data_IF_377899494162
#
_entry.id   IF_377899494162
#
_cell.length_a   1.000
_cell.length_b   1.000
_cell.length_c   1.000
_cell.angle_alpha   90.00
_cell.angle_beta   90.00
_cell.angle_gamma   90.00
#
_symmetry.space_group_name_H-M   'P 1'
#
loop_
_entity.id
_entity.type
_entity.pdbx_description
1 polymer ?
#
# COMPACT_ATOMS: atom_id res chain seq x y z
N UNK A 1 10.51 8.59 -47.67
CA UNK A 1 9.86 9.57 -46.99
C UNK A 1 8.73 7.97 -45.85
N UNK A 2 9.15 7.43 -45.11
CA UNK A 2 10.49 7.00 -44.56
C UNK A 2 9.68 5.48 -43.64
N UNK A 3 10.80 4.55 -43.67
CA UNK A 3 10.77 3.23 -42.89
C UNK A 3 11.42 3.42 -41.47
N UNK A 4 11.19 4.49 -41.16
CA UNK A 4 11.65 4.86 -39.92
C UNK A 4 10.99 4.41 -38.67
N UNK A 5 9.36 4.57 -38.90
CA UNK A 5 8.50 4.06 -37.62
C UNK A 5 8.58 2.94 -37.24
N UNK A 6 8.77 1.96 -37.55
CA UNK A 6 8.67 0.52 -37.29
C UNK A 6 10.15 0.10 -36.70
N UNK A 7 10.95 0.32 -36.93
CA UNK A 7 12.31 0.06 -36.11
C UNK A 7 12.06 0.23 -34.83
N UNK A 8 11.61 1.83 -34.63
CA UNK A 8 11.98 2.44 -33.02
C UNK A 8 10.91 1.67 -31.94
N UNK A 9 9.93 1.12 -32.18
CA UNK A 9 9.32 0.38 -31.21
C UNK A 9 9.83 -1.38 -31.03
N UNK A 10 10.48 -1.90 -32.16
CA UNK A 10 11.12 -2.85 -31.47
C UNK A 10 12.79 -2.97 -30.88
N UNK A 11 13.06 -1.45 -30.93
CA UNK A 11 14.13 -1.04 -30.16
C UNK A 11 13.63 -1.27 -28.36
N UNK A 12 12.83 -0.77 -28.80
CA UNK A 12 11.75 -0.16 -27.16
C UNK A 12 11.52 -0.95 -26.52
N UNK A 13 11.10 -2.30 -27.26
CA UNK A 13 10.54 -3.85 -26.45
C UNK A 13 11.66 -4.61 -26.24
N UNK A 14 12.86 -4.80 -26.55
CA UNK A 14 14.09 -5.13 -26.94
C UNK A 14 14.52 -4.37 -25.66
N UNK A 15 14.86 -2.94 -25.72
CA UNK A 15 15.48 -2.69 -24.32
C UNK A 15 14.91 -2.73 -23.17
N UNK A 16 13.30 -2.65 -23.31
CA UNK A 16 12.59 -3.16 -21.81
C UNK A 16 12.43 -4.50 -21.73
N UNK A 17 12.80 -5.38 -22.28
CA UNK A 17 12.62 -6.83 -21.61
C UNK A 17 14.04 -6.94 -21.46
N UNK A 18 15.42 -6.24 -21.79
CA UNK A 18 16.58 -6.48 -21.38
C UNK A 18 16.54 -6.25 -20.27
N UNK A 19 16.04 -5.02 -19.79
CA UNK A 19 16.00 -4.20 -18.20
C UNK A 19 15.43 -5.27 -17.20
N UNK A 20 14.13 -5.98 -17.49
CA UNK A 20 13.30 -6.56 -16.93
C UNK A 20 14.60 -8.29 -16.86
N UNK A 21 14.75 -8.26 -17.24
CA UNK A 21 16.10 -9.86 -16.98
C UNK A 21 17.13 -9.14 -16.59
N UNK A 22 17.59 -8.50 -16.43
CA UNK A 22 18.87 -7.70 -15.56
C UNK A 22 18.28 -7.48 -13.91
N UNK A 23 16.87 -7.23 -13.72
CA UNK A 23 16.49 -7.08 -12.66
C UNK A 23 15.96 -8.30 -12.08
N UNK A 24 15.53 -9.26 -12.81
CA UNK A 24 15.38 -10.79 -11.99
C UNK A 24 16.51 -11.10 -11.88
N UNK A 25 17.70 -11.10 -12.72
CA UNK A 25 19.36 -12.22 -12.25
C UNK A 25 19.86 -11.06 -11.23
N UNK A 26 19.59 -10.01 -10.83
CA UNK A 26 19.81 -9.03 -10.09
C UNK A 26 19.06 -9.89 -8.32
N UNK A 27 18.20 -10.27 -8.69
CA UNK A 27 17.13 -10.64 -7.55
C UNK A 27 17.33 -12.18 -7.32
N UNK A 28 17.95 -12.54 -8.39
CA UNK A 28 18.05 -13.98 -8.24
C UNK A 28 19.82 -14.12 -7.23
N UNK A 29 20.84 -13.44 -7.52
CA UNK A 29 22.16 -13.55 -7.10
C UNK A 29 21.82 -13.00 -5.87
N UNK A 30 21.14 -12.14 -4.96
CA UNK A 30 20.97 -11.50 -3.45
C UNK A 30 20.84 -12.99 -2.72
N UNK A 31 20.08 -13.81 -3.40
CA UNK A 31 19.21 -15.26 -2.68
C UNK A 31 20.38 -16.48 -2.28
N UNK A 32 22.06 -16.12 -3.37
CA UNK A 32 23.06 -16.78 -3.09
C UNK A 32 24.27 -16.53 -2.29
N UNK A 33 23.69 -15.51 -1.31
CA UNK A 33 25.04 -14.93 -0.28
C UNK A 33 24.25 -15.00 1.23
N UNK A 34 24.58 -15.95 1.81
CA UNK A 34 24.46 -16.82 3.17
C UNK A 34 25.16 -17.73 3.18
N UNK A 35 26.57 -17.80 2.66
CA UNK A 35 27.21 -19.26 3.36
C UNK A 35 28.60 -18.75 3.74
N UNK A 36 29.21 -17.85 4.25
CA UNK A 36 30.37 -18.38 4.87
C UNK A 36 31.05 -17.57 6.35
N UNK A 37 30.51 -18.33 7.61
CA UNK A 37 31.59 -17.87 8.83
C UNK A 37 32.78 -19.16 9.58
N UNK A 38 33.84 -19.14 9.17
CA UNK A 38 34.55 -20.05 9.34
C UNK A 38 34.64 -20.96 10.89
N UNK A 39 34.54 -21.73 11.43
CA UNK A 39 34.56 -22.76 12.45
C UNK A 39 36.23 -22.03 12.66
N UNK A 40 35.90 -21.63 14.12
CA UNK A 40 37.02 -21.60 15.21
C UNK A 40 36.77 -22.86 16.10
N UNK A 41 37.30 -23.55 16.65
CA UNK A 41 36.85 -24.91 17.42
C UNK A 41 37.78 -24.41 18.70
N UNK A 42 36.45 -24.60 19.99
CA UNK A 42 37.43 -24.00 21.36
C UNK A 42 36.70 -25.61 22.12
N UNK A 43 37.48 -26.35 22.41
CA UNK A 43 36.61 -28.00 23.28
C UNK A 43 36.49 -27.52 24.84
N UNK A 44 35.72 -28.23 24.91
CA UNK A 44 34.42 -28.81 26.04
C UNK A 44 35.28 -29.01 27.48
N UNK A 45 34.76 -28.73 28.26
CA UNK A 45 35.07 -29.33 29.93
C UNK A 45 33.73 -29.82 30.11
N UNK A 46 33.17 -30.76 31.05
CA UNK A 46 32.41 -31.19 31.50
C UNK A 46 31.39 -31.09 32.33
N UNK A 47 30.36 -31.00 32.69
CA UNK A 47 29.81 -31.06 34.01
C UNK A 47 29.03 -29.67 34.97
N UNK A 48 27.91 -29.65 34.28
CA UNK A 48 26.66 -28.78 35.09
C UNK A 48 25.67 -28.83 34.44
N UNK A 49 24.33 -29.34 34.85
CA UNK A 49 23.49 -29.40 34.20
C UNK A 49 22.42 -28.01 35.09
N UNK A 50 22.61 -26.80 33.34
CA UNK A 50 21.71 -26.07 34.09
C UNK A 50 20.67 -26.14 32.70
N UNK A 51 19.78 -25.96 33.01
CA UNK A 51 18.63 -25.72 32.56
C UNK A 51 18.77 -24.43 31.82
N UNK A 52 19.15 -23.92 30.69
CA UNK A 52 19.05 -22.24 30.45
C UNK A 52 17.91 -22.56 29.57
N UNK A 53 16.97 -22.21 30.01
CA UNK A 53 16.02 -21.47 28.79
C UNK A 53 17.07 -20.30 28.32
N UNK A 54 17.16 -20.62 26.84
CA UNK A 54 17.55 -19.49 26.25
C UNK A 54 16.81 -18.44 26.09
N UNK A 55 16.68 -17.07 26.23
CA UNK A 55 15.61 -16.20 25.48
C UNK A 55 15.82 -16.01 24.27
N UNK A 56 14.65 -16.54 24.09
CA UNK A 56 13.72 -16.61 22.20
C UNK A 56 14.06 -14.99 22.74
N UNK A 57 14.69 -14.46 21.79
CA UNK A 57 14.19 -12.79 21.41
C UNK A 57 13.13 -13.04 20.39
N UNK A 58 12.18 -13.28 21.15
CA UNK A 58 10.72 -13.58 20.10
C UNK A 58 10.97 -11.73 19.66
N UNK A 59 11.29 -11.56 18.44
CA UNK A 59 11.05 -10.19 17.93
C UNK A 59 9.96 -10.66 17.25
N UNK A 60 8.90 -10.99 17.92
CA UNK A 60 7.25 -10.96 17.59
C UNK A 60 7.18 -9.96 16.23
N UNK A 61 6.78 -10.42 15.20
CA UNK A 61 6.48 -9.86 13.84
C UNK A 61 4.72 -9.44 14.14
N UNK A 62 4.97 -7.99 13.66
CA UNK A 62 3.13 -7.74 13.50
C UNK A 62 2.65 -7.62 12.03
N UNK A 63 1.56 -7.87 11.85
CA UNK A 63 0.70 -7.15 10.68
C UNK A 63 -0.50 -6.54 11.02
N UNK A 64 -0.69 -5.37 10.68
CA UNK A 64 -1.21 -4.06 10.48
C UNK A 64 -2.43 -4.28 9.54
N UNK A 65 -4.07 -4.42 10.19
CA UNK A 65 -4.87 -3.84 9.14
C UNK A 65 -5.93 -2.87 9.40
N UNK A 66 -5.92 -1.86 8.42
CA UNK A 66 -7.29 -0.62 8.48
C UNK A 66 -8.93 -1.28 7.97
N UNK A 67 -9.65 -1.07 8.44
CA UNK A 67 -10.90 -0.94 8.13
C UNK A 67 -11.48 0.40 8.38
N UNK A 68 -11.71 0.78 6.34
CA UNK A 68 -12.47 2.79 6.70
C UNK A 68 -13.66 2.15 6.29
N UNK A 69 -14.62 2.13 7.12
CA UNK A 69 -16.27 2.37 6.79
C UNK A 69 -16.59 3.51 6.26
N UNK A 70 -18.01 3.68 6.09
CA UNK A 70 -18.99 4.44 6.52
C UNK A 70 -19.50 5.70 7.84
N UNK A 71 -19.33 4.89 8.95
CA UNK A 71 -19.39 5.53 10.28
C UNK A 71 -18.21 5.67 11.72
N UNK A 72 -16.79 5.13 10.64
CA UNK A 72 -15.60 5.24 11.46
C UNK A 72 -14.75 4.05 11.14
N UNK A 73 -13.67 3.95 11.23
CA UNK A 73 -12.38 3.28 10.84
C UNK A 73 -11.92 2.44 11.99
N UNK A 74 -11.62 0.94 11.68
CA UNK A 74 -10.85 0.30 12.88
C UNK A 74 -9.43 -0.18 12.29
N UNK A 75 -8.63 -0.40 13.46
CA UNK A 75 -7.56 -0.70 13.23
C UNK A 75 -6.99 -1.99 14.13
N UNK A 76 -6.56 -3.00 13.34
CA UNK A 76 -6.32 -4.46 14.07
C UNK A 76 -4.80 -4.70 14.01
N UNK A 77 -4.11 -5.51 14.88
CA UNK A 77 -2.56 -5.60 14.94
C UNK A 77 -2.93 -6.85 15.39
N UNK A 78 -2.00 -8.08 14.37
CA UNK A 78 -2.03 -9.36 14.72
C UNK A 78 -0.60 -9.74 14.62
N UNK A 79 -0.23 -10.92 15.77
CA UNK A 79 1.19 -11.36 15.58
C UNK A 79 1.51 -12.70 14.14
N UNK A 80 2.14 -12.50 13.72
CA UNK A 80 2.61 -13.66 12.10
C UNK A 80 2.47 -14.52 13.18
N UNK A 81 3.29 -15.30 13.97
CA UNK A 81 3.34 -16.69 14.29
C UNK A 81 2.08 -17.51 14.72
N UNK A 82 1.37 -16.94 15.67
CA UNK A 82 0.66 -17.54 16.18
C UNK A 82 -0.90 -17.00 15.50
N UNK A 83 -1.75 -15.86 14.66
CA UNK A 83 -2.18 -14.87 14.52
C UNK A 83 -3.25 -14.50 15.07
N UNK A 84 -2.75 -14.42 16.49
CA UNK A 84 -3.34 -13.82 17.65
C UNK A 84 -3.93 -11.96 17.25
N UNK A 85 -4.47 -11.41 17.53
CA UNK A 85 -5.08 -10.27 17.54
C UNK A 85 -4.58 -9.82 18.86
N UNK A 86 -3.42 -8.62 18.77
CA UNK A 86 -2.77 -8.31 19.97
C UNK A 86 -2.92 -6.39 20.05
N UNK A 87 -3.27 -6.39 19.64
CA UNK A 87 -4.15 -4.83 19.66
C UNK A 87 -5.32 -4.48 19.06
N UNK A 88 -6.34 -3.98 19.02
CA UNK A 88 -6.96 -3.47 18.18
C UNK A 88 -7.79 -1.95 18.36
N UNK A 89 -8.33 -1.31 18.02
CA UNK A 89 -8.82 -0.09 18.28
C UNK A 89 -10.09 0.21 17.35
N UNK A 90 -10.96 1.66 17.20
CA UNK A 90 -11.87 2.13 16.84
C UNK A 90 -11.96 3.41 16.67
N UNK A 91 -12.54 4.44 15.63
CA UNK A 91 -12.59 5.87 15.38
C UNK A 91 -14.01 5.88 14.43
N UNK A 92 -14.34 6.42 15.60
CA UNK A 92 -15.54 7.14 14.89
C UNK A 92 -15.79 7.99 13.77
N UNK A 93 -16.49 8.36 13.10
CA UNK A 93 -16.62 10.07 12.60
C UNK A 93 -17.98 9.83 11.87
N UNK A 94 -18.53 11.43 11.81
CA UNK A 94 -19.66 11.51 10.71
C UNK A 94 -19.38 11.91 9.10
N UNK A 95 -18.53 12.54 8.69
CA UNK A 95 -18.11 13.08 7.41
C UNK A 95 -17.25 12.16 6.40
N UNK A 96 -17.79 12.17 5.50
CA UNK A 96 -16.90 11.20 4.53
C UNK A 96 -15.89 12.42 3.50
N UNK A 97 -14.93 12.60 4.05
CA UNK A 97 -13.76 13.40 3.61
C UNK A 97 -12.63 12.86 3.63
N UNK A 98 -11.60 13.54 2.59
CA UNK A 98 -10.13 12.93 3.04
C UNK A 98 -8.84 12.92 4.17
N UNK A 99 -9.41 14.00 4.26
CA UNK A 99 -8.72 14.84 5.97
C UNK A 99 -9.40 14.11 7.40
N UNK A 100 -11.00 14.13 7.57
CA UNK A 100 -11.13 13.26 8.07
C UNK A 100 -11.05 11.67 8.48
N UNK A 101 -10.53 11.21 6.71
CA UNK A 101 -9.43 9.45 7.65
C UNK A 101 -8.55 9.83 7.59
N UNK A 102 -7.51 10.59 6.67
CA UNK A 102 -6.43 10.68 7.25
C UNK A 102 -5.89 11.14 8.99
N UNK A 103 -7.07 11.69 9.55
CA UNK A 103 -7.21 12.23 11.23
C UNK A 103 -7.44 11.08 11.96
N UNK A 104 -8.31 10.06 11.00
CA UNK A 104 -8.92 8.99 11.67
C UNK A 104 -7.36 8.00 11.45
N UNK A 105 -6.85 7.52 10.89
CA UNK A 105 -5.61 7.31 10.34
C UNK A 105 -4.51 7.37 11.38
N UNK A 106 -4.58 8.41 11.58
CA UNK A 106 -2.98 9.12 12.29
C UNK A 106 -3.46 8.64 13.67
N UNK A 107 -4.55 9.15 14.10
CA UNK A 107 -5.31 8.59 15.19
C UNK A 107 -4.75 7.45 16.17
N UNK A 108 -5.72 6.48 15.08
CA UNK A 108 -5.13 4.98 15.29
C UNK A 108 -3.54 4.44 15.47
N UNK A 109 -2.97 4.96 14.60
CA UNK A 109 -1.60 4.69 14.80
C UNK A 109 -1.28 5.26 15.82
N UNK A 110 -1.06 6.28 15.76
CA UNK A 110 -0.78 6.77 17.02
C UNK A 110 -0.72 5.55 18.59
N UNK A 111 -2.26 5.55 18.72
CA UNK A 111 -2.38 4.91 20.00
C UNK A 111 -2.08 3.27 19.80
N UNK A 112 -1.63 3.06 18.44
CA UNK A 112 -0.35 1.61 18.97
C UNK A 112 0.53 1.71 18.96
N UNK A 113 1.08 0.95 20.79
CA UNK A 113 2.09 0.66 21.42
C UNK A 113 3.14 0.75 20.36
N UNK A 114 4.75 1.64 20.75
CA UNK A 114 6.00 1.81 19.88
C UNK A 114 6.14 0.63 19.85
N UNK A 115 6.62 -0.07 21.16
CA UNK A 115 7.34 -1.72 20.46
C UNK A 115 6.51 -2.45 19.73
N UNK A 116 4.91 -2.53 19.46
CA UNK A 116 4.37 -3.15 18.40
C UNK A 116 4.81 -2.51 17.19
N UNK A 117 4.61 -1.26 16.66
CA UNK A 117 4.65 -0.21 15.58
C UNK A 117 6.10 -0.16 15.40
N UNK A 118 7.17 -0.80 15.86
CA UNK A 118 8.44 -1.07 15.37
C UNK A 118 8.63 -2.30 15.09
N UNK A 119 7.74 -2.95 15.15
CA UNK A 119 7.86 -4.31 14.65
C UNK A 119 7.10 -4.78 13.73
N UNK A 120 5.70 -4.09 13.01
CA UNK A 120 4.98 -4.22 11.94
C UNK A 120 5.76 -4.41 10.61
N UNK A 121 5.76 -5.68 10.26
CA UNK A 121 6.38 -6.04 9.02
C UNK A 121 5.17 -5.73 7.64
N UNK A 122 4.16 -5.97 8.18
CA UNK A 122 3.10 -5.58 6.92
C UNK A 122 1.88 -4.89 6.95
N UNK A 123 1.19 -4.31 6.34
CA UNK A 123 -0.04 -3.11 5.99
C UNK A 123 -1.09 -3.80 5.42
N UNK A 124 -2.10 -3.94 5.54
CA UNK A 124 -3.30 -3.84 4.82
C UNK A 124 -4.52 -2.43 5.07
N UNK A 125 -4.76 -2.28 3.77
CA UNK A 125 -6.00 -1.26 4.35
C UNK A 125 -6.89 -1.68 3.23
N UNK A 126 -8.45 -1.56 3.79
CA UNK A 126 -9.58 -1.84 3.19
C UNK A 126 -10.25 -0.44 3.23
N UNK A 127 -11.16 -0.09 2.59
CA UNK A 127 -12.00 0.95 2.53
C UNK A 127 -13.36 0.46 1.67
N UNK A 128 -14.52 1.31 2.23
CA UNK A 128 -16.16 0.61 1.66
C UNK A 128 -15.69 0.88 -0.06
N UNK A 129 -16.18 0.05 -0.39
CA UNK A 129 -15.97 -0.36 -2.16
C UNK A 129 -17.36 0.62 -2.66
N UNK A 130 -16.73 1.41 -4.01
CA UNK A 130 -17.64 2.48 -4.92
C UNK A 130 -17.35 3.26 -4.43
N UNK A 131 -16.57 3.77 -3.33
CA UNK A 131 -15.90 5.24 -2.60
C UNK A 131 -14.86 5.29 -3.18
N UNK A 132 -15.01 6.41 -4.75
CA UNK A 132 -14.25 6.98 -4.80
C UNK A 132 -13.75 8.84 -4.92
N UNK A 133 -12.40 8.74 -5.34
CA UNK A 133 -12.52 10.77 -5.68
C UNK A 133 -11.70 11.03 -6.71
N UNK A 134 -11.49 12.24 -7.11
CA UNK A 134 -10.56 12.35 -8.17
C UNK A 134 -8.80 12.98 -7.56
N UNK A 135 -8.07 12.20 -7.73
CA UNK A 135 -6.53 12.76 -7.27
C UNK A 135 -5.86 13.61 -8.35
N UNK A 136 -5.28 14.76 -8.10
CA UNK A 136 -4.24 15.20 -8.85
C UNK A 136 -2.98 14.70 -8.56
N UNK A 137 -2.40 14.06 -9.27
CA UNK A 137 -0.79 13.36 -8.96
C UNK A 137 0.38 14.58 -9.22
N UNK A 138 0.19 15.36 -9.58
CA UNK A 138 0.93 16.43 -9.95
C UNK A 138 1.15 17.39 -8.67
N UNK A 139 -0.21 17.82 -8.26
CA UNK A 139 -0.50 18.88 -7.13
C UNK A 139 -0.14 17.98 -6.07
N UNK A 140 -0.22 16.73 -5.64
CA UNK A 140 -0.29 15.52 -4.71
C UNK A 140 -2.10 15.77 -3.23
N UNK A 141 -2.56 16.44 -4.41
CA UNK A 141 -4.33 16.53 -3.65
C UNK A 141 -5.60 16.24 -4.42
N UNK A 142 -6.39 16.18 -3.43
CA UNK A 142 -7.79 15.61 -3.59
C UNK A 142 -8.30 16.75 -4.58
N UNK A 143 -9.07 16.79 -6.13
CA UNK A 143 -9.52 18.01 -6.61
C UNK A 143 -11.01 17.82 -6.89
N UNK A 144 -11.45 16.83 -6.56
CA UNK A 144 -12.64 16.42 -6.85
C UNK A 144 -12.88 15.41 -5.52
N UNK A 145 -13.82 15.96 -4.67
CA UNK A 145 -14.13 14.88 -3.47
C UNK A 145 -15.22 14.18 -3.38
N UNK A 146 -14.97 12.98 -2.30
CA UNK A 146 -15.53 11.65 -2.66
C UNK A 146 -17.00 11.46 -2.97
N UNK A 147 -17.55 10.87 -3.75
CA UNK A 147 -18.42 9.96 -4.68
C UNK A 147 -18.24 8.63 -4.01
N UNK A 148 -19.14 8.31 -2.30
CA UNK A 148 -19.24 7.62 -1.88
C UNK A 148 -20.12 6.52 -2.14
N UNK A 149 -20.60 5.33 -1.78
CA UNK A 149 -20.90 4.03 -1.93
C UNK A 149 -22.26 4.43 -2.59
N UNK A 150 -23.02 4.91 -1.69
CA UNK A 150 -24.60 5.56 -2.23
C UNK A 150 -24.61 6.60 -2.97
N UNK A 151 -23.68 7.36 -3.56
CA UNK A 151 -23.53 8.37 -4.42
C UNK A 151 -24.24 8.12 -6.12
N UNK A 152 -25.42 7.95 -6.46
CA UNK A 152 -25.72 7.71 -7.52
C UNK A 152 -25.34 8.56 -8.89
N UNK A 153 -24.79 8.12 -9.80
CA UNK A 153 -24.36 8.67 -10.88
C UNK A 153 -25.87 8.84 -11.45
N UNK A 154 -25.56 10.30 -12.81
CA UNK A 154 -26.38 10.76 -13.76
C UNK A 154 -26.92 9.28 -14.41
N UNK A 155 -27.94 9.71 -15.11
CA UNK A 155 -28.56 8.66 -15.63
C UNK A 155 -28.21 8.37 -17.20
N UNK A 156 -27.83 9.97 -17.33
CA UNK A 156 -26.89 10.01 -19.13
C UNK A 156 -25.39 9.30 -18.52
N UNK A 157 -24.92 9.39 -17.74
CA UNK A 157 -23.54 8.79 -17.24
C UNK A 157 -23.88 7.22 -17.29
N UNK A 158 -24.85 6.65 -16.56
CA UNK A 158 -25.28 5.62 -16.75
C UNK A 158 -26.20 4.54 -17.92
N UNK A 159 -26.63 5.48 -18.81
CA UNK A 159 -26.68 5.03 -20.07
C UNK A 159 -25.92 5.01 -21.03
N UNK A 160 -24.31 5.51 -21.06
CA UNK A 160 -23.28 5.83 -21.63
C UNK A 160 -22.02 4.46 -21.25
N UNK A 161 -22.38 4.03 -19.92
CA UNK A 161 -22.08 2.56 -19.54
C UNK A 161 -22.89 1.68 -20.44
N UNK A 162 -24.35 1.83 -20.07
CA UNK A 162 -25.23 0.83 -20.72
C UNK A 162 -25.07 0.35 -21.68
N UNK A 163 -24.36 1.04 -23.09
CA UNK A 163 -24.17 0.92 -24.29
C UNK A 163 -23.36 0.05 -24.52
N UNK A 164 -22.55 -0.11 -23.44
CA UNK A 164 -21.32 -0.80 -23.64
C UNK A 164 -21.17 -2.42 -23.40
N UNK A 165 -21.70 -2.12 -21.69
CA UNK A 165 -21.72 -3.13 -20.76
C UNK A 165 -22.88 -4.11 -21.18
N UNK A 166 -22.22 -5.29 -20.98
CA UNK A 166 -23.60 -6.31 -21.34
C UNK A 166 -25.01 -6.33 -19.80
N UNK A 167 -25.89 -6.88 -20.56
CA UNK A 167 -27.26 -6.96 -19.58
C UNK A 167 -26.53 -7.58 -18.63
N UNK A 168 -27.21 -6.92 -17.06
CA UNK A 168 -27.08 -7.40 -16.09
C UNK A 168 -25.80 -7.22 -15.25
N UNK A 169 -25.02 -6.70 -15.93
CA UNK A 169 -23.69 -6.11 -15.54
C UNK A 169 -23.77 -5.65 -14.12
N UNK A 170 -23.11 -5.91 -13.10
CA UNK A 170 -22.86 -4.66 -12.23
C UNK A 170 -22.01 -3.36 -11.92
N UNK A 171 -21.65 -3.31 -13.28
CA UNK A 171 -20.70 -2.04 -13.51
C UNK A 171 -22.07 -0.64 -13.91
N UNK A 172 -23.14 -1.70 -14.50
CA UNK A 172 -24.44 -0.53 -14.81
C UNK A 172 -25.35 -0.13 -13.83
N UNK A 173 -25.01 -0.37 -12.56
CA UNK A 173 -25.38 0.33 -11.16
C UNK A 173 -25.02 1.37 -11.27
N UNK A 174 -26.10 2.39 -11.30
CA UNK A 174 -25.59 3.88 -10.90
C UNK A 174 -24.97 4.19 -10.27
N UNK A 175 -24.42 3.70 -8.88
CA UNK A 175 -23.17 3.15 -7.80
C UNK A 175 -22.19 2.64 -7.80
N UNK A 176 -22.04 2.33 -9.32
CA UNK A 176 -20.66 1.75 -9.72
C UNK A 176 -19.90 2.91 -9.85
N UNK A 177 -18.93 2.58 -10.01
CA UNK A 177 -17.86 3.52 -9.84
C UNK A 177 -17.74 3.86 -11.49
N UNK A 178 -17.31 3.27 -12.51
CA UNK A 178 -17.13 3.59 -13.88
C UNK A 178 -18.78 4.44 -13.84
N UNK A 179 -19.75 4.33 -13.82
CA UNK A 179 -20.97 5.66 -14.26
C UNK A 179 -20.22 7.00 -13.36
N UNK A 180 -19.77 6.65 -12.45
CA UNK A 180 -19.33 7.91 -11.18
C UNK A 180 -17.93 8.98 -11.91
N UNK A 181 -16.85 7.77 -12.86
CA UNK A 181 -16.32 8.22 -13.63
C UNK A 181 -16.52 9.16 -14.91
N UNK A 182 -17.48 8.27 -15.55
CA UNK A 182 -18.16 9.44 -16.16
C UNK A 182 -19.07 10.87 -16.28
N UNK A 183 -19.84 10.47 -15.45
CA UNK A 183 -20.07 11.71 -14.65
C UNK A 183 -19.17 13.13 -14.35
N UNK A 184 -18.07 12.90 -13.73
CA UNK A 184 -17.20 13.38 -13.36
C UNK A 184 -16.47 14.28 -14.59
N UNK A 185 -16.40 13.32 -16.06
CA UNK A 185 -16.05 13.58 -17.08
C UNK A 185 -16.98 14.75 -17.87
N UNK A 186 -18.13 14.26 -17.90
CA UNK A 186 -19.33 14.84 -18.22
C UNK A 186 -19.59 16.26 -17.73
N UNK A 187 -19.35 16.78 -16.50
CA UNK A 187 -19.52 17.70 -15.65
C UNK A 187 -17.75 18.61 -16.03
N UNK A 188 -16.35 18.26 -15.90
CA UNK A 188 -15.65 18.59 -16.07
C UNK A 188 -14.63 17.77 -17.11
N UNK A 189 -14.00 18.06 -17.74
CA UNK A 189 -13.08 16.73 -18.24
C UNK A 189 -11.75 16.67 -17.47
N UNK A 190 -11.96 15.31 -17.55
CA UNK A 190 -10.59 14.70 -16.40
C UNK A 190 -9.55 15.51 -17.11
N UNK A 191 -8.52 16.47 -16.47
CA UNK A 191 -7.37 16.34 -16.26
C UNK A 191 -6.35 15.51 -16.70
N UNK A 192 -4.99 16.04 -17.43
CA UNK A 192 -4.36 15.36 -17.88
C UNK A 192 -2.83 14.42 -16.58
N UNK A 193 -3.34 15.21 -15.61
CA UNK A 193 -2.91 14.75 -13.88
C UNK A 193 -3.47 14.30 -13.36
N UNK A 194 -4.91 14.37 -13.61
CA UNK A 194 -6.23 13.83 -12.55
C UNK A 194 -6.16 12.44 -12.89
N UNK A 195 -6.20 11.49 -11.62
CA UNK A 195 -6.43 10.21 -12.01
C UNK A 195 -8.24 9.83 -10.87
N UNK A 196 -8.66 8.54 -11.41
CA UNK A 196 -9.54 8.39 -10.43
C UNK A 196 -8.50 7.28 -8.95
N UNK A 197 -9.28 7.57 -8.11
CA UNK A 197 -8.75 7.03 -6.52
C UNK A 197 -9.56 6.28 -5.55
N UNK A 198 -9.50 5.27 -5.26
CA UNK A 198 -10.20 4.48 -4.36
C UNK A 198 -10.28 4.87 -3.11
N UNK A 199 -10.92 4.56 -2.31
CA UNK A 199 -10.70 5.05 -0.95
C UNK A 199 -9.18 4.45 -0.07
N UNK A 200 -9.34 3.28 -0.82
CA UNK A 200 -8.17 2.00 0.35
C UNK A 200 -7.22 2.96 -0.32
N UNK A 201 -6.92 3.13 -1.79
CA UNK A 201 -5.47 3.42 -2.59
C UNK A 201 -5.36 4.81 -2.17
N UNK A 202 -5.68 5.85 -1.75
CA UNK A 202 -5.67 7.30 -0.70
C UNK A 202 -5.13 6.70 0.32
N UNK A 203 -5.61 5.84 0.86
CA UNK A 203 -5.31 6.13 2.59
C UNK A 203 -4.08 4.96 2.77
N UNK A 204 -4.15 3.85 1.73
CA UNK A 204 -3.19 3.69 1.36
C UNK A 204 -1.49 4.50 1.07
N UNK A 205 -1.56 4.95 0.27
CA UNK A 205 -0.77 6.28 0.27
C UNK A 205 -0.24 7.50 1.33
N UNK A 206 -1.51 7.48 2.21
CA UNK A 206 -1.47 8.02 3.20
C UNK A 206 -0.17 7.13 4.46
N UNK A 207 -0.88 6.19 4.73
CA UNK A 207 0.22 5.27 5.44
C UNK A 207 1.45 5.32 4.97
N UNK A 208 2.08 5.29 3.69
CA UNK A 208 3.41 5.42 3.48
C UNK A 208 3.91 7.14 3.90
N UNK A 209 3.11 8.19 4.11
CA UNK A 209 3.51 9.07 4.63
C UNK A 209 3.81 9.60 5.77
N UNK A 210 2.83 9.01 7.17
CA UNK A 210 2.79 9.04 8.00
C UNK A 210 3.77 7.92 8.59
N UNK A 211 3.72 6.80 8.21
CA UNK A 211 4.97 6.05 8.90
C UNK A 211 6.58 6.19 8.26
N UNK A 212 6.60 6.82 7.13
CA UNK A 212 8.30 7.64 6.84
C UNK A 212 8.56 8.75 7.41
N UNK A 213 7.51 9.77 7.82
CA UNK A 213 7.86 10.59 9.18
C UNK A 213 7.91 9.70 10.08
N UNK A 214 6.94 8.81 10.93
CA UNK A 214 7.45 8.69 12.32
C UNK A 214 8.61 7.68 12.73
N UNK A 215 9.18 7.34 11.33
CA UNK A 215 10.20 6.30 11.28
C UNK A 215 11.36 7.58 11.36
N UNK A 216 11.34 8.77 10.87
CA UNK A 216 12.04 9.91 10.72
C UNK A 216 12.41 10.56 12.36
N UNK A 217 11.25 10.49 12.85
CA UNK A 217 10.66 11.77 14.18
C UNK A 217 11.61 10.56 15.11
N UNK A 218 11.81 9.89 15.12
CA UNK A 218 12.78 9.18 16.12
C UNK A 218 13.93 10.00 16.72
N UNK A 219 14.43 11.11 17.68
CA UNK A 219 15.48 11.47 17.93
C UNK A 219 16.79 11.18 18.03
N UNK A 220 17.98 11.34 17.06
CA UNK A 220 19.25 10.56 16.90
C UNK A 220 19.62 11.36 17.94
N UNK A 221 20.09 11.45 18.31
CA UNK A 221 21.04 12.05 19.44
C UNK A 221 22.06 12.31 18.47
N UNK A 222 22.04 13.35 18.77
CA UNK A 222 22.98 14.38 17.96
C UNK A 222 24.84 14.21 18.53
N UNK A 223 24.82 13.01 17.63
CA UNK A 223 26.80 13.19 17.66
C UNK A 223 27.22 14.45 16.85
N UNK A 224 27.81 14.99 16.86
CA UNK A 224 28.61 16.29 15.57
C UNK A 224 29.85 15.76 15.11
N UNK A 225 29.30 15.62 13.37
CA UNK A 225 30.17 15.90 12.33
C UNK A 225 29.61 15.84 11.25
N UNK A 226 30.44 16.40 10.38
CA UNK A 226 29.91 17.02 8.69
C UNK A 226 30.11 16.03 7.53
N UNK A 227 28.84 16.15 7.07
CA UNK A 227 28.49 16.43 5.43
C UNK A 227 27.11 15.98 4.92
N UNK A 228 26.35 16.41 4.30
CA UNK A 228 25.63 16.53 3.52
C UNK A 228 24.79 14.83 2.70
N UNK A 229 24.11 14.05 2.82
CA UNK A 229 24.27 13.01 1.85
C UNK A 229 23.15 13.24 0.77
N UNK A 230 23.20 12.99 -0.53
CA UNK A 230 23.24 12.95 -1.87
C UNK A 230 22.02 12.67 -1.78
N UNK A 231 20.90 13.12 -2.71
CA UNK A 231 19.30 12.06 -2.49
C UNK A 231 19.52 11.02 -3.12
N UNK A 232 19.06 9.88 -2.95
CA UNK A 232 18.94 8.60 -3.41
C UNK A 232 17.76 8.22 -3.61
N UNK A 233 17.23 8.29 -5.03
CA UNK A 233 16.01 8.03 -5.67
C UNK A 233 15.28 6.53 -5.67
N UNK A 234 14.33 5.93 -4.38
CA UNK A 234 13.83 5.08 -4.20
C UNK A 234 12.73 5.16 -5.00
N UNK A 235 12.97 4.24 -6.20
CA UNK A 235 11.34 3.92 -6.83
C UNK A 235 10.44 2.89 -6.62
N UNK A 236 9.37 2.84 -5.92
CA UNK A 236 8.32 1.87 -6.09
C UNK A 236 8.31 0.85 -7.07
N UNK A 237 8.84 -0.48 -6.20
CA UNK A 237 9.13 -1.89 -6.26
C UNK A 237 7.91 -2.83 -5.47
N UNK A 238 6.98 -2.04 -3.97
CA UNK A 238 6.71 -2.61 -3.44
C UNK A 238 4.92 -2.98 -3.79
N UNK A 239 4.19 -2.32 -4.81
CA UNK A 239 3.53 -2.40 -5.09
C UNK A 239 2.88 -3.92 -5.78
N UNK A 240 3.24 -4.77 -6.33
CA UNK A 240 3.27 -5.58 -7.23
C UNK A 240 3.39 -6.99 -6.62
N UNK A 241 3.47 -7.27 -5.69
CA UNK A 241 3.33 -8.25 -4.31
C UNK A 241 2.10 -8.41 -3.83
N UNK A 242 1.72 -7.25 -3.23
CA UNK A 242 0.45 -7.53 -2.66
C UNK A 242 -0.95 -7.28 -3.57
N UNK A 243 -0.71 -6.75 -4.61
CA UNK A 243 -1.77 -7.49 -5.70
C UNK A 243 -2.11 -8.70 -5.95
N UNK A 244 -1.30 -9.56 -6.10
CA UNK A 244 -0.93 -10.91 -6.11
C UNK A 244 -1.84 -11.50 -4.84
N UNK A 245 -1.72 -11.26 -3.81
CA UNK A 245 -2.43 -12.08 -2.48
C UNK A 245 -3.86 -11.33 -2.41
N UNK A 246 -4.36 -10.68 -2.88
CA UNK A 246 -5.73 -10.18 -2.73
C UNK A 246 -6.17 -10.66 -4.05
N UNK A 247 -5.69 -11.20 -5.27
CA UNK A 247 -6.12 -11.79 -5.90
C UNK A 247 -6.52 -13.67 -5.82
N UNK A 248 -5.87 -14.53 -4.83
CA UNK A 248 -5.74 -15.72 -4.57
C UNK A 248 -6.32 -15.64 -2.92
N UNK A 249 -7.19 -14.67 -2.89
CA UNK A 249 -8.47 -15.00 -1.51
C UNK A 249 -9.86 -14.80 -1.93
N UNK A 250 -9.68 -14.10 -3.67
CA UNK A 250 -11.28 -13.40 -4.11
C UNK A 250 -11.53 -15.32 -5.33
N UNK A 251 -10.84 -16.15 -5.12
CA UNK A 251 -10.58 -17.29 -5.76
C UNK A 251 -11.53 -18.42 -5.05
N UNK A 252 -11.22 -17.96 -3.75
CA UNK A 252 -11.91 -19.09 -2.50
C UNK A 252 -12.92 -18.82 -2.15
N UNK A 253 -13.97 -18.48 -2.69
CA UNK A 253 -15.44 -17.83 -2.49
C UNK A 253 -16.22 -18.26 -3.41
#
# INVERSE_FOLDING_TARGET
WSRHSMLDKSLHESTCKKKLLAALSFLLLLQASESFVPHLAFQRRPGVRACRAHPRWDMSTYGLGFDFGTSGARINVVEEENLEVVYEASCSYSDQTPQVWVDALESLTTNVPEEIRKSIKRISVSGTSASVMIYNTRKGLVTRGPRMYDFSASADSVKVVSAFAPPGHTVRSPTSTLPKLIMWNQEEKIGADEVLCHQADFLSSQVLLVLDNSIRCTPTVASPSPSPPRPRRHTALLSLQMLLFCFSLSQSS
#
